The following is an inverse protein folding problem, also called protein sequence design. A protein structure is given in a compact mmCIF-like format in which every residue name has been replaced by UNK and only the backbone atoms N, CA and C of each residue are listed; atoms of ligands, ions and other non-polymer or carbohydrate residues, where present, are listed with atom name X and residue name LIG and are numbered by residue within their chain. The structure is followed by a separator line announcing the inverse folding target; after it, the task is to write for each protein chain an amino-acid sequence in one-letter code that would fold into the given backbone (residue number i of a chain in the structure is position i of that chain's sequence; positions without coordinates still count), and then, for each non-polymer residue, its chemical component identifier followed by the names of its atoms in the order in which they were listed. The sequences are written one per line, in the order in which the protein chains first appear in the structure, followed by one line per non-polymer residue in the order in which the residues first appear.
data_IF_312402708165
#
_entry.id   IF_312402708165
#
_cell.length_a   1.000
_cell.length_b   1.000
_cell.length_c   1.000
_cell.angle_alpha   90.00
_cell.angle_beta   90.00
_cell.angle_gamma   90.00
#
_symmetry.space_group_name_H-M   'P 1'
#
loop_
_entity.id
_entity.type
_entity.pdbx_description
1 polymer ?
#
# COMPACT_ATOMS: atom_id res chain seq x y z
N UNK A 1 12.56 -16.90 -9.83
CA UNK A 1 13.94 -16.82 -9.09
C UNK A 1 14.99 -17.50 -8.39
N UNK A 2 13.89 -17.47 -7.43
CA UNK A 2 14.36 -18.42 -5.91
C UNK A 2 14.40 -20.01 -6.46
N UNK A 3 13.43 -20.41 -6.61
CA UNK A 3 12.67 -22.04 -6.88
C UNK A 3 13.70 -22.64 -7.81
N UNK A 4 14.58 -22.04 -8.79
CA UNK A 4 14.95 -21.84 -9.83
C UNK A 4 17.09 -22.16 -9.43
N UNK A 5 16.65 -21.75 -8.21
CA UNK A 5 17.89 -21.29 -7.51
C UNK A 5 18.77 -23.01 -6.86
N UNK A 6 17.05 -23.21 -6.17
CA UNK A 6 17.28 -24.23 -5.22
C UNK A 6 17.26 -25.62 -6.01
N UNK A 7 16.61 -25.25 -7.21
CA UNK A 7 16.87 -26.42 -8.26
C UNK A 7 18.57 -26.79 -8.83
N UNK A 8 18.89 -25.59 -9.10
CA UNK A 8 20.20 -25.78 -9.83
C UNK A 8 21.06 -25.79 -8.36
N UNK A 9 21.19 -25.85 -7.14
CA UNK A 9 21.68 -26.31 -6.15
C UNK A 9 22.81 -24.88 -6.05
N UNK A 10 22.14 -23.72 -6.03
CA UNK A 10 23.21 -22.62 -5.77
C UNK A 10 22.37 -21.96 -4.74
N UNK A 11 21.32 -22.00 -4.01
CA UNK A 11 21.11 -21.52 -2.87
C UNK A 11 20.44 -22.52 -1.77
N UNK A 12 20.27 -22.25 -0.55
CA UNK A 12 19.59 -23.27 0.23
C UNK A 12 17.94 -22.73 0.42
N UNK A 13 16.89 -24.05 0.64
CA UNK A 13 15.54 -23.89 1.06
C UNK A 13 15.47 -23.73 2.73
N UNK A 14 14.83 -22.57 2.30
CA UNK A 14 13.95 -22.17 3.77
C UNK A 14 12.54 -22.55 3.67
N UNK A 15 11.86 -22.79 4.49
CA UNK A 15 10.55 -23.30 4.91
C UNK A 15 9.60 -22.31 5.41
N UNK A 16 8.65 -22.37 4.07
CA UNK A 16 8.09 -21.20 4.14
C UNK A 16 8.01 -19.90 3.01
N UNK A 17 9.47 -19.88 2.32
CA UNK A 17 9.80 -18.98 1.37
C UNK A 17 9.03 -18.56 0.43
N UNK A 18 8.39 -19.37 0.00
CA UNK A 18 7.33 -18.86 -1.01
C UNK A 18 6.47 -18.08 -0.25
N UNK A 19 5.92 -18.16 0.51
CA UNK A 19 4.99 -17.33 1.31
C UNK A 19 5.41 -16.04 1.82
N UNK A 20 6.89 -16.02 2.42
CA UNK A 20 8.06 -14.93 2.48
C UNK A 20 8.14 -13.67 1.21
N UNK A 21 8.53 -14.77 0.33
CA UNK A 21 8.59 -13.98 -1.53
C UNK A 21 7.45 -13.67 -1.43
N UNK A 22 6.31 -14.05 -1.29
CA UNK A 22 4.85 -13.37 -1.58
C UNK A 22 4.13 -12.36 -0.98
N UNK A 23 4.22 -12.70 0.74
CA UNK A 23 4.48 -11.42 0.75
C UNK A 23 4.62 -9.97 0.76
N UNK A 24 6.69 -10.60 1.11
CA UNK A 24 7.30 -9.28 0.60
C UNK A 24 7.16 -8.44 -0.87
N UNK A 25 7.00 -8.97 -1.71
CA UNK A 25 6.51 -8.58 -2.85
C UNK A 25 4.65 -8.16 -2.94
N UNK A 26 3.62 -8.52 -1.91
CA UNK A 26 2.86 -7.90 -2.33
C UNK A 26 2.90 -6.53 -1.70
N UNK A 27 3.30 -6.62 -0.30
CA UNK A 27 4.00 -5.19 0.47
C UNK A 27 4.86 -4.06 -0.48
N UNK A 28 5.65 -4.79 -1.17
CA UNK A 28 6.09 -3.37 -2.11
C UNK A 28 5.27 -3.17 -3.06
N UNK A 29 4.00 -3.67 -3.53
CA UNK A 29 2.90 -3.47 -4.35
C UNK A 29 2.21 -2.65 -3.81
N UNK A 30 1.99 -3.20 -2.44
CA UNK A 30 0.83 -2.18 -1.40
C UNK A 30 1.68 -0.38 -1.85
N UNK A 31 2.53 -0.59 -1.14
CA UNK A 31 3.28 0.66 -1.41
C UNK A 31 3.41 1.61 -2.39
N UNK A 32 3.85 0.41 -3.98
CA UNK A 32 3.24 1.53 -4.86
C UNK A 32 2.21 1.74 -4.99
N UNK A 33 1.40 1.23 -4.88
CA UNK A 33 -0.28 1.17 -4.78
C UNK A 33 -0.91 2.84 -4.74
N UNK A 34 0.05 2.68 -3.15
CA UNK A 34 -0.54 3.93 -1.87
C UNK A 34 0.31 5.13 -2.82
N UNK A 35 1.38 5.16 -2.94
CA UNK A 35 2.08 6.42 -3.13
C UNK A 35 2.38 7.00 -5.04
N UNK A 36 2.62 5.98 -5.99
CA UNK A 36 2.91 5.63 -6.76
C UNK A 36 1.94 4.88 -7.89
N UNK A 37 1.01 5.04 -8.28
CA UNK A 37 -0.24 4.21 -8.63
C UNK A 37 -0.15 4.53 -10.61
N UNK A 38 0.57 5.50 -10.81
CA UNK A 38 0.82 5.54 -11.95
C UNK A 38 1.97 5.09 -12.65
N UNK A 39 2.57 4.64 -11.52
CA UNK A 39 3.92 3.73 -12.39
C UNK A 39 3.52 2.15 -12.33
N UNK A 40 2.28 1.75 -11.68
CA UNK A 40 2.12 0.25 -11.39
C UNK A 40 1.05 -0.13 -12.68
N UNK A 41 1.62 -1.23 -13.04
CA UNK A 41 1.14 -2.11 -14.22
C UNK A 41 -0.49 -2.79 -14.16
N UNK A 42 -0.66 -2.04 -14.89
CA UNK A 42 -2.73 -2.08 -14.57
C UNK A 42 -2.85 -3.63 -13.93
N UNK A 43 -2.61 -4.77 -14.24
CA UNK A 43 -2.72 -6.36 -13.87
C UNK A 43 -2.72 -6.33 -12.16
N UNK A 44 -1.37 -5.57 -11.68
CA UNK A 44 -1.37 -5.71 -10.30
C UNK A 44 -2.14 -4.66 -9.43
N UNK A 45 -2.99 -3.44 -9.91
CA UNK A 45 -3.34 -3.00 -9.58
C UNK A 45 -5.38 -3.92 -9.09
N UNK A 46 -5.68 -4.38 -10.78
CA UNK A 46 -6.55 -5.50 -10.79
C UNK A 46 -6.87 -6.17 -9.33
N UNK A 47 -5.05 -6.71 -9.10
CA UNK A 47 -4.98 -7.93 -7.79
C UNK A 47 -5.36 -7.23 -6.23
N UNK A 48 -4.59 -5.96 -6.26
CA UNK A 48 -4.14 -5.12 -5.19
C UNK A 48 -5.79 -5.22 -4.97
N UNK A 49 -7.04 -4.49 -5.96
CA UNK A 49 -7.94 -4.20 -5.38
C UNK A 49 -8.90 -5.59 -5.26
N UNK A 50 -8.56 -6.53 -5.97
CA UNK A 50 -9.18 -8.33 -5.36
C UNK A 50 -8.81 -8.27 -4.36
N UNK A 51 -7.56 -8.20 -3.67
CA UNK A 51 -6.71 -8.55 -2.61
C UNK A 51 -7.60 -8.03 -1.14
N UNK A 52 -7.67 -6.38 -1.88
CA UNK A 52 -8.53 -5.14 -0.80
C UNK A 52 -10.03 -5.34 -0.69
N UNK A 53 -10.53 -5.99 -1.70
CA UNK A 53 -12.52 -6.12 -1.62
C UNK A 53 -12.77 -4.76 -2.23
N UNK A 54 -11.82 -4.10 -3.06
CA UNK A 54 -11.95 -2.66 -3.30
C UNK A 54 -11.39 -1.44 -2.44
N UNK A 55 -10.59 -1.68 -1.60
CA UNK A 55 -10.66 -1.12 -0.46
C UNK A 55 -9.75 0.17 -0.97
N UNK A 56 -8.47 -0.62 -1.57
CA UNK A 56 -7.52 0.60 -2.04
C UNK A 56 -8.28 1.72 -3.26
N UNK A 57 -9.66 1.65 -3.38
CA UNK A 57 -9.82 2.68 -4.76
C UNK A 57 -10.78 3.75 -3.62
N UNK A 58 -10.81 3.23 -2.63
CA UNK A 58 -11.55 4.47 -1.92
C UNK A 58 -10.76 5.20 -0.39
N UNK A 59 -9.59 5.61 -0.96
CA UNK A 59 -8.75 5.75 -0.26
C UNK A 59 -8.52 7.42 -0.21
N UNK A 60 -8.57 8.64 0.95
CA UNK A 60 -8.10 9.37 0.60
C UNK A 60 -6.64 9.74 0.25
N UNK A 61 -6.53 10.40 -0.90
CA UNK A 61 -5.01 10.33 -1.45
C UNK A 61 -4.76 11.82 -1.93
N UNK A 62 -5.50 13.06 -1.44
CA UNK A 62 -5.62 13.98 -0.83
C UNK A 62 -4.32 14.12 0.12
N UNK A 63 -4.36 13.54 0.95
CA UNK A 63 -3.76 13.71 2.40
C UNK A 63 -2.16 13.18 2.32
N UNK A 64 -2.09 12.34 0.47
CA UNK A 64 -0.53 12.02 0.93
C UNK A 64 -0.21 13.08 -0.28
N UNK A 65 -0.85 13.93 -1.02
CA UNK A 65 -0.17 14.69 -2.07
C UNK A 65 1.20 15.47 -1.37
N UNK A 66 1.20 15.59 0.17
CA UNK A 66 2.03 16.36 0.79
C UNK A 66 3.66 15.91 0.87
N UNK A 67 3.42 14.14 0.47
CA UNK A 67 4.63 13.92 -0.25
C UNK A 67 5.13 13.97 -1.67
N UNK A 68 4.54 14.99 -2.22
CA UNK A 68 5.05 15.26 -3.58
C UNK A 68 4.86 13.95 -4.66
N UNK A 69 4.30 12.47 -4.50
CA UNK A 69 4.30 11.81 -5.58
C UNK A 69 3.30 11.52 -6.19
N UNK A 70 2.09 12.64 -6.47
CA UNK A 70 1.36 12.83 -7.16
C UNK A 70 -0.14 11.75 -7.15
N UNK A 71 0.21 10.87 -5.54
CA UNK A 71 -0.99 9.77 -5.58
C UNK A 71 -2.23 10.51 -5.97
N UNK A 72 -2.60 11.09 -5.53
CA UNK A 72 -4.04 11.94 -6.27
C UNK A 72 -4.27 11.69 -7.90
N UNK A 73 -3.42 12.28 -8.41
CA UNK A 73 -3.32 12.50 -9.75
C UNK A 73 -4.56 11.51 -10.96
N UNK A 74 -4.69 10.67 -10.71
CA UNK A 74 -5.28 9.91 -11.38
C UNK A 74 -6.96 9.50 -10.47
N UNK A 75 -7.31 9.61 -9.44
CA UNK A 75 -8.17 9.49 -9.14
C UNK A 75 -9.37 10.36 -8.83
N UNK A 76 -10.18 10.09 -8.69
CA UNK A 76 -11.40 11.08 -8.17
C UNK A 76 -11.31 11.52 -6.73
N UNK A 77 -11.23 12.68 -6.30
CA UNK A 77 -11.78 13.23 -5.05
C UNK A 77 -12.68 12.61 -4.09
N UNK A 78 -11.77 11.81 -3.71
CA UNK A 78 -12.72 11.32 -2.38
C UNK A 78 -12.41 11.81 -0.83
N UNK A 79 -13.05 11.57 -0.03
CA UNK A 79 -12.91 12.28 1.55
C UNK A 79 -13.77 11.36 1.72
N UNK A 80 -13.31 10.45 2.65
CA UNK A 80 -14.35 9.49 3.53
C UNK A 80 -15.00 10.24 4.84
N UNK A 81 -16.22 9.95 4.67
CA UNK A 81 -16.84 10.55 5.78
C UNK A 81 -16.48 10.15 7.19
N UNK A 82 -15.42 10.81 7.93
CA UNK A 82 -15.56 10.36 9.30
C UNK A 82 -15.65 10.69 10.91
N UNK A 83 -15.72 10.01 11.32
CA UNK A 83 -16.80 10.37 12.76
C UNK A 83 -15.87 11.76 13.39
N UNK A 84 -16.68 13.02 13.19
CA UNK A 84 -16.10 14.25 14.16
C UNK A 84 -15.40 13.66 15.51
N UNK A 85 -15.89 12.60 16.01
CA UNK A 85 -15.51 12.30 17.89
C UNK A 85 -13.93 11.45 17.67
N UNK A 86 -13.77 11.03 16.40
CA UNK A 86 -12.12 10.44 16.61
C UNK A 86 -10.67 10.90 15.59
N UNK A 87 -11.55 12.21 14.81
CA UNK A 87 -11.03 13.21 14.02
C UNK A 87 -10.64 14.71 14.42
N UNK A 88 -11.01 15.29 15.34
CA UNK A 88 -10.71 16.55 16.15
C UNK A 88 -10.18 16.26 17.45
N UNK A 89 -8.99 16.96 17.39
CA UNK A 89 -8.16 17.34 18.53
C UNK A 89 -8.84 17.89 19.72
N UNK A 90 -9.41 17.38 21.19
CA UNK A 90 -9.85 17.76 21.80
C UNK A 90 -8.95 19.07 22.36
N UNK A 91 -9.08 20.75 22.73
CA UNK A 91 -8.60 21.58 22.96
C UNK A 91 -7.57 21.63 23.95
N UNK A 92 -8.13 20.18 24.95
CA UNK A 92 -7.64 20.50 26.55
C UNK A 92 -5.94 19.23 26.02
N UNK A 93 -5.59 18.84 25.14
CA UNK A 93 -4.52 18.25 25.11
C UNK A 93 -3.65 19.12 24.18
N UNK A 94 -2.26 18.89 25.19
CA UNK A 94 -0.91 19.57 24.93
C UNK A 94 -0.34 19.38 23.49
N UNK A 95 -0.44 19.78 22.11
CA UNK A 95 0.15 18.93 21.00
C UNK A 95 1.36 19.29 21.33
N UNK A 96 2.39 17.97 21.47
CA UNK A 96 3.41 17.73 21.58
C UNK A 96 4.11 17.43 20.20
N UNK A 97 4.65 18.40 19.35
CA UNK A 97 5.29 17.93 18.35
C UNK A 97 6.76 17.50 18.63
N UNK A 98 7.41 15.72 18.60
CA UNK A 98 8.07 15.50 18.53
C UNK A 98 9.19 16.06 17.12
#
# INVERSE_FOLDING_TARGET
MYFKGIEAGKVPYFPHADTIIYSISTAICFQAAVMEVQNLRPSYWKFLLRLTKGKFNVMNRKVLDVFGTGASKHFQDFIPRLDPRYTTVTPELPIEFS
#
